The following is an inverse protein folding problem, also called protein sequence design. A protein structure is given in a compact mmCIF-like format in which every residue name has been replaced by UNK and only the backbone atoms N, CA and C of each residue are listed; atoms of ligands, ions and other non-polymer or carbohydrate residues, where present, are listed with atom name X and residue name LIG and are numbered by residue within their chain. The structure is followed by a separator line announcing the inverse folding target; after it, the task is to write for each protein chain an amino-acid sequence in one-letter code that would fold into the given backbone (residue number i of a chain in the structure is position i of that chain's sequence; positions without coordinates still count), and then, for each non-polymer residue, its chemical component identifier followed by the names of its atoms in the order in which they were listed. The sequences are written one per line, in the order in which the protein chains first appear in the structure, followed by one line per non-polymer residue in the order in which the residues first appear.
data_IF_747017260811
#
_entry.id   IF_747017260811
#
_cell.length_a   1.000
_cell.length_b   1.000
_cell.length_c   1.000
_cell.angle_alpha   90.00
_cell.angle_beta   90.00
_cell.angle_gamma   90.00
#
_symmetry.space_group_name_H-M   'P 1'
#
loop_
_entity.id
_entity.type
_entity.pdbx_description
1 polymer ?
#
# COMPACT_ATOMS: atom_id res chain seq x y z
N UNK A 1 36.93 -39.22 -18.62
CA UNK A 1 38.31 -39.74 -18.03
C UNK A 1 38.58 -38.75 -16.88
N UNK A 2 39.06 -38.91 -15.73
CA UNK A 2 39.23 -38.25 -14.67
C UNK A 2 37.79 -38.04 -13.94
N UNK A 3 37.47 -38.57 -12.66
CA UNK A 3 38.05 -39.43 -11.55
C UNK A 3 38.37 -38.38 -10.30
N UNK A 4 37.73 -39.02 -9.36
CA UNK A 4 38.28 -38.45 -7.68
C UNK A 4 36.97 -37.19 -7.21
N UNK A 5 36.52 -37.60 -6.35
CA UNK A 5 36.30 -38.78 -5.01
C UNK A 5 37.06 -37.62 -4.21
N UNK A 6 36.25 -37.08 -3.36
CA UNK A 6 37.00 -37.02 -1.81
C UNK A 6 35.34 -36.46 -0.79
N UNK A 7 34.45 -37.41 -0.17
CA UNK A 7 35.00 -37.63 1.18
C UNK A 7 35.88 -37.00 2.00
N UNK A 8 34.51 -36.06 3.10
CA UNK A 8 34.97 -36.11 4.54
C UNK A 8 34.05 -35.38 5.21
N UNK A 9 33.34 -36.21 5.86
CA UNK A 9 33.26 -36.48 7.59
C UNK A 9 32.59 -35.04 7.92
N UNK A 10 31.51 -35.05 8.96
CA UNK A 10 31.26 -35.46 10.29
C UNK A 10 31.97 -34.49 11.32
N UNK A 11 30.57 -33.68 11.92
CA UNK A 11 31.23 -32.88 13.23
C UNK A 11 29.77 -32.91 13.94
N UNK A 12 29.47 -33.98 14.70
CA UNK A 12 28.43 -33.94 15.63
C UNK A 12 29.15 -32.72 16.67
N UNK A 13 28.53 -31.81 17.15
CA UNK A 13 28.33 -31.32 18.20
C UNK A 13 27.56 -31.06 19.03
N UNK A 14 27.12 -31.78 19.65
CA UNK A 14 26.08 -32.28 21.24
C UNK A 14 26.91 -31.28 22.11
N UNK A 15 26.38 -29.81 22.38
CA UNK A 15 26.36 -28.96 23.17
C UNK A 15 24.90 -29.19 24.49
N UNK A 16 24.90 -30.21 25.45
CA UNK A 16 24.53 -30.57 26.67
C UNK A 16 24.62 -29.67 27.87
N UNK A 17 24.16 -28.33 27.85
CA UNK A 17 23.99 -27.54 29.22
C UNK A 17 23.22 -28.06 30.16
N UNK A 18 23.32 -28.50 31.14
CA UNK A 18 22.25 -29.14 32.25
C UNK A 18 22.30 -27.62 33.16
N UNK A 19 21.25 -27.28 33.87
CA UNK A 19 21.26 -27.21 34.94
C UNK A 19 20.75 -25.32 35.16
N UNK A 20 20.53 -24.88 36.25
CA UNK A 20 18.86 -24.85 36.97
C UNK A 20 18.55 -23.15 37.38
N UNK A 21 17.67 -23.04 38.23
CA UNK A 21 16.53 -23.42 38.94
C UNK A 21 15.18 -22.11 38.31
N UNK A 22 14.04 -22.24 37.85
CA UNK A 22 13.00 -21.98 38.51
C UNK A 22 12.83 -20.74 39.34
N UNK A 23 12.76 -19.51 39.65
CA UNK A 23 12.60 -18.61 40.66
C UNK A 23 11.15 -18.30 40.78
N UNK A 24 10.04 -19.11 41.61
CA UNK A 24 8.83 -18.72 42.47
C UNK A 24 9.18 -17.43 42.94
N UNK A 25 8.32 -16.52 42.59
CA UNK A 25 8.31 -14.85 43.30
C UNK A 25 7.08 -14.96 43.22
N UNK A 26 6.23 -15.35 44.37
CA UNK A 26 4.56 -15.11 44.59
C UNK A 26 5.07 -13.84 45.57
N UNK A 27 5.13 -12.64 45.20
CA UNK A 27 4.76 -11.47 46.09
C UNK A 27 3.20 -11.19 45.88
N UNK A 28 2.26 -11.57 47.33
CA UNK A 28 1.34 -11.03 47.23
C UNK A 28 1.50 -9.43 48.32
N UNK A 29 1.70 -8.67 47.25
CA UNK A 29 1.32 -7.10 47.24
C UNK A 29 -0.27 -6.83 47.96
N UNK A 30 -0.04 -6.93 49.47
CA UNK A 30 -1.34 -6.16 50.39
C UNK A 30 -1.47 -4.65 50.16
N UNK A 31 -1.86 -4.41 49.43
CA UNK A 31 -2.21 -2.89 49.64
C UNK A 31 -2.88 -2.34 50.48
N UNK A 32 -1.99 -2.13 51.63
CA UNK A 32 -2.62 -0.84 52.89
C UNK A 32 -2.68 0.02 52.70
N UNK A 33 -4.12 0.19 52.28
CA UNK A 33 -4.92 2.06 52.13
C UNK A 33 -4.32 2.42 53.59
N UNK A 34 -3.11 2.98 54.02
CA UNK A 34 -3.42 4.21 54.88
C UNK A 34 -3.70 5.57 54.05
N UNK A 35 -4.82 5.88 55.37
CA UNK A 35 -4.72 7.42 54.89
C UNK A 35 -3.97 8.30 54.99
N UNK A 36 -3.27 9.25 54.29
CA UNK A 36 -2.16 9.91 54.62
C UNK A 36 -2.83 11.19 55.57
N UNK A 37 -2.85 11.34 56.65
CA UNK A 37 -2.41 12.46 57.67
C UNK A 37 -2.59 14.10 57.13
N UNK A 38 -3.51 14.54 56.68
CA UNK A 38 -3.93 16.07 56.27
C UNK A 38 -2.60 16.85 57.28
N UNK A 39 -1.45 17.70 56.76
CA UNK A 39 -0.41 18.28 57.43
C UNK A 39 -1.32 19.55 58.29
N UNK A 40 -2.08 19.49 59.36
CA UNK A 40 -1.88 20.55 60.03
C UNK A 40 -1.09 21.61 60.19
N UNK A 41 -1.41 23.11 59.35
CA UNK A 41 -0.24 24.19 59.11
C UNK A 41 -0.21 24.33 60.87
N UNK A 42 0.83 25.41 60.96
CA UNK A 42 1.65 26.38 62.02
C UNK A 42 1.76 27.70 61.36
N UNK A 43 1.01 28.76 61.27
CA UNK A 43 0.82 29.93 61.28
C UNK A 43 2.48 30.92 61.12
N UNK A 44 2.56 31.32 60.28
CA UNK A 44 3.80 31.85 60.02
C UNK A 44 4.28 32.43 58.64
N UNK A 45 4.64 33.67 58.35
CA UNK A 45 5.26 34.23 57.02
C UNK A 45 6.51 34.29 56.51
N UNK A 46 5.80 32.27 55.93
CA UNK A 46 7.17 31.91 54.75
C UNK A 46 6.69 32.09 53.52
N UNK A 47 6.86 33.00 52.77
CA UNK A 47 6.99 33.06 51.55
C UNK A 47 7.37 31.78 50.91
N UNK A 48 6.07 30.82 50.49
CA UNK A 48 6.73 29.71 49.63
C UNK A 48 7.13 30.08 48.31
N UNK A 49 8.68 29.62 48.29
CA UNK A 49 8.96 30.01 46.67
C UNK A 49 8.52 28.85 46.05
N UNK A 50 7.74 29.08 45.12
CA UNK A 50 7.41 28.11 43.99
C UNK A 50 8.60 26.93 43.56
N UNK A 51 9.34 27.25 44.33
CA UNK A 51 11.11 26.44 43.59
C UNK A 51 10.64 25.04 44.51
N UNK A 52 9.92 25.39 46.05
CA UNK A 52 10.20 24.20 46.63
C UNK A 52 8.37 23.13 46.30
N UNK A 53 7.70 23.66 45.11
CA UNK A 53 6.38 22.57 45.11
C UNK A 53 7.12 21.61 43.59
N UNK A 54 8.31 22.66 43.26
CA UNK A 54 8.87 21.53 42.07
C UNK A 54 10.61 21.22 42.74
N UNK A 55 10.93 21.19 43.79
CA UNK A 55 12.58 20.94 43.93
C UNK A 55 12.38 19.19 44.40
N UNK A 56 11.27 18.02 44.22
CA UNK A 56 11.69 16.76 44.58
C UNK A 56 11.95 16.58 43.01
N UNK A 57 13.63 16.85 42.63
CA UNK A 57 13.96 16.11 41.86
C UNK A 57 14.23 13.97 42.56
N UNK A 58 13.00 13.91 42.39
CA UNK A 58 13.08 12.43 42.41
C UNK A 58 13.85 12.35 40.98
N UNK A 59 14.97 11.36 41.41
CA UNK A 59 15.69 10.83 40.20
C UNK A 59 15.03 9.63 39.81
N UNK A 60 14.43 10.26 38.53
CA UNK A 60 13.58 10.09 37.71
C UNK A 60 14.36 8.20 36.61
N UNK A 61 14.10 7.03 37.62
CA UNK A 61 14.70 6.36 37.96
C UNK A 61 14.30 5.73 36.19
N UNK A 62 15.36 6.21 35.10
CA UNK A 62 14.91 5.62 33.46
C UNK A 62 14.63 4.21 33.64
N UNK A 63 13.18 4.58 33.41
CA UNK A 63 12.22 3.04 32.89
C UNK A 63 13.39 2.98 31.78
N UNK A 64 13.59 1.43 31.75
CA UNK A 64 14.46 0.91 29.92
C UNK A 64 13.60 1.07 29.49
N UNK A 65 14.21 2.39 28.07
CA UNK A 65 13.33 2.66 27.04
C UNK A 65 13.52 1.08 25.82
N UNK A 66 13.72 0.44 26.57
CA UNK A 66 14.20 -1.30 25.68
C UNK A 66 12.63 -1.57 25.22
N UNK A 67 11.99 -1.55 27.02
CA UNK A 67 10.80 -2.36 27.05
C UNK A 67 9.81 -1.63 26.68
N UNK A 68 9.49 -0.93 26.31
CA UNK A 68 8.14 0.31 25.39
C UNK A 68 8.40 0.09 24.12
N UNK A 69 8.91 -0.20 23.19
CA UNK A 69 9.15 -0.73 21.78
C UNK A 69 8.90 -2.02 22.07
N UNK A 70 9.63 -3.16 22.80
CA UNK A 70 8.90 -4.47 22.72
C UNK A 70 7.60 -4.51 23.20
N UNK A 71 7.23 -4.03 23.62
CA UNK A 71 5.52 -4.25 24.50
C UNK A 71 4.47 -3.39 23.42
N UNK A 72 5.03 -2.37 22.81
CA UNK A 72 4.04 -1.76 21.32
C UNK A 72 4.16 -2.73 20.23
N UNK A 73 5.20 -3.98 19.94
CA UNK A 73 5.04 -4.36 18.75
C UNK A 73 4.46 -5.79 19.52
N UNK A 74 4.25 -6.03 20.23
CA UNK A 74 3.59 -7.24 21.30
C UNK A 74 2.07 -6.85 20.80
N UNK A 75 2.08 -5.99 21.29
CA UNK A 75 0.93 -5.58 20.97
C UNK A 75 -0.02 -5.78 19.60
N UNK A 76 0.93 -5.06 18.90
CA UNK A 76 0.71 -5.06 17.45
C UNK A 76 0.21 -6.04 16.98
N UNK A 77 1.40 -6.91 16.96
CA UNK A 77 1.25 -8.37 16.54
C UNK A 77 0.51 -9.21 16.77
N UNK A 78 -0.69 -8.91 18.67
CA UNK A 78 -1.72 -9.75 19.03
C UNK A 78 -2.62 -8.76 17.95
N UNK A 79 -3.05 -7.79 17.89
CA UNK A 79 -3.74 -7.27 16.93
C UNK A 79 -3.94 -8.01 15.74
N UNK A 80 -2.96 -7.88 14.69
CA UNK A 80 -2.69 -8.72 13.34
C UNK A 80 -2.80 -10.25 13.85
N UNK A 81 -2.36 -10.83 14.80
CA UNK A 81 -3.58 -12.59 14.91
C UNK A 81 -4.75 -12.41 15.00
N UNK A 82 -5.45 -11.24 16.14
CA UNK A 82 -6.85 -11.47 16.24
C UNK A 82 -7.50 -11.06 15.16
N UNK A 83 -7.00 -10.27 13.99
CA UNK A 83 -7.53 -10.03 12.94
C UNK A 83 -7.32 -11.51 11.89
N UNK A 84 -6.04 -11.68 11.74
CA UNK A 84 -5.75 -13.30 10.80
C UNK A 84 -7.28 -13.91 11.07
N UNK A 85 -6.62 -14.50 12.66
CA UNK A 85 -7.97 -15.16 12.95
C UNK A 85 -9.53 -15.22 12.54
N UNK A 86 -9.92 -14.28 12.77
CA UNK A 86 -11.23 -13.46 11.74
C UNK A 86 -11.30 -13.76 10.12
N UNK A 87 -10.40 -14.09 9.66
CA UNK A 87 -10.17 -14.48 8.08
C UNK A 87 -9.82 -15.84 7.94
N UNK A 88 -9.49 -16.67 9.26
CA UNK A 88 -9.49 -18.08 9.12
C UNK A 88 -7.78 -18.35 9.02
N UNK A 89 -7.17 -17.50 9.28
CA UNK A 89 -5.98 -17.68 9.06
C UNK A 89 -5.16 -18.13 10.77
N UNK A 90 -4.57 -19.11 10.93
CA UNK A 90 -3.37 -20.03 12.37
C UNK A 90 -2.73 -18.90 12.39
N UNK A 91 -2.80 -18.31 13.85
CA UNK A 91 -2.40 -17.51 14.74
C UNK A 91 -0.35 -18.19 14.25
N UNK A 92 -0.13 -19.51 14.40
CA UNK A 92 1.32 -19.90 14.74
C UNK A 92 2.15 -19.09 13.42
N UNK A 93 0.84 -19.75 12.24
CA UNK A 93 1.59 -19.28 10.51
C UNK A 93 1.83 -17.69 10.66
N UNK A 94 0.69 -16.84 11.05
CA UNK A 94 1.01 -15.89 10.80
C UNK A 94 2.13 -14.85 11.56
N UNK A 95 2.14 -15.10 13.05
CA UNK A 95 3.78 -15.29 13.74
C UNK A 95 5.01 -15.57 12.91
N UNK A 96 4.89 -16.87 12.29
CA UNK A 96 6.12 -17.39 11.88
C UNK A 96 6.67 -16.43 10.46
N UNK A 97 5.58 -16.10 9.89
CA UNK A 97 5.58 -14.85 8.54
C UNK A 97 6.01 -13.49 9.21
N UNK A 98 5.29 -12.99 10.08
CA UNK A 98 5.94 -11.99 10.18
C UNK A 98 7.37 -12.01 10.78
N UNK A 99 7.72 -12.76 11.17
CA UNK A 99 9.39 -13.21 11.38
C UNK A 99 10.20 -13.19 10.57
N UNK A 100 9.52 -13.77 9.15
CA UNK A 100 10.43 -13.56 8.02
C UNK A 100 10.23 -12.60 7.05
N UNK A 101 8.97 -11.84 7.31
CA UNK A 101 8.74 -10.24 6.68
C UNK A 101 9.72 -9.57 7.01
N UNK A 102 10.01 -9.61 8.59
CA UNK A 102 10.99 -8.77 9.29
C UNK A 102 12.29 -9.10 8.47
N UNK A 103 12.64 -10.53 8.78
CA UNK A 103 13.96 -11.00 8.10
C UNK A 103 14.58 -10.32 6.35
N UNK A 104 13.43 -10.05 6.08
CA UNK A 104 13.78 -9.76 4.59
C UNK A 104 13.73 -8.79 4.32
N UNK A 105 13.03 -7.33 5.34
CA UNK A 105 12.90 -6.44 5.32
C UNK A 105 12.87 -5.91 7.12
N UNK A 106 14.17 -5.70 7.23
CA UNK A 106 14.01 -5.28 8.41
C UNK A 106 13.47 -3.81 8.54
N UNK A 107 13.53 -2.86 8.03
CA UNK A 107 12.94 -1.39 7.99
C UNK A 107 11.33 -1.65 7.98
N UNK A 108 10.99 -3.00 7.81
CA UNK A 108 9.69 -3.20 7.82
C UNK A 108 8.93 -3.62 9.15
N UNK A 109 8.79 -2.54 10.03
CA UNK A 109 8.39 -2.60 11.42
C UNK A 109 6.90 -2.98 11.07
N UNK A 110 6.00 -3.53 11.70
CA UNK A 110 4.30 -3.61 11.53
C UNK A 110 4.06 -2.53 12.15
N UNK A 111 2.94 -1.97 11.25
CA UNK A 111 2.56 -0.64 12.15
C UNK A 111 0.95 -0.17 11.72
N UNK A 112 -0.19 -0.48 12.93
CA UNK A 112 -1.28 -0.07 12.16
C UNK A 112 -2.10 1.45 12.10
N UNK A 113 -1.19 1.66 12.14
CA UNK A 113 -1.13 3.74 12.00
C UNK A 113 -1.46 3.62 10.41
N UNK A 114 -0.37 2.89 10.06
CA UNK A 114 -0.28 2.81 8.44
C UNK A 114 -1.01 2.05 7.87
N UNK A 115 -1.28 0.95 8.19
CA UNK A 115 -1.71 0.10 7.51
C UNK A 115 -2.83 -1.19 8.75
N UNK A 116 -4.21 -1.37 7.75
CA UNK A 116 -5.07 -2.11 8.88
C UNK A 116 -4.81 -3.24 9.36
N UNK A 117 -4.55 -3.62 10.89
CA UNK A 117 -3.94 -4.62 10.89
C UNK A 117 -4.62 -6.17 10.60
N UNK A 118 -6.00 -6.30 9.46
CA UNK A 118 -6.38 -7.10 9.01
C UNK A 118 -5.57 -7.08 7.61
N UNK A 119 -5.73 -5.99 7.14
CA UNK A 119 -4.16 -5.86 5.62
C UNK A 119 -2.85 -6.70 6.15
N UNK A 120 -2.28 -6.62 7.06
CA UNK A 120 -1.19 -6.89 7.40
C UNK A 120 -1.43 -8.57 7.64
N UNK A 121 -2.41 -9.01 8.04
CA UNK A 121 -2.85 -9.99 7.82
C UNK A 121 -2.71 -10.74 6.98
N UNK A 122 -3.76 -10.30 5.66
CA UNK A 122 -3.23 -10.53 4.37
C UNK A 122 -2.05 -10.54 3.88
N UNK A 123 -0.89 -9.77 4.01
CA UNK A 123 0.40 -10.03 3.95
C UNK A 123 1.23 -10.91 4.65
N UNK A 124 1.07 -11.38 5.63
CA UNK A 124 1.44 -12.47 6.50
C UNK A 124 1.10 -14.14 5.65
N UNK A 125 -0.42 -14.09 5.03
CA UNK A 125 -0.93 -15.15 4.59
C UNK A 125 0.24 -15.69 3.96
N UNK A 126 1.00 -14.64 2.68
CA UNK A 126 1.65 -14.89 1.76
C UNK A 126 3.05 -14.46 1.47
N UNK A 127 3.84 -14.79 2.60
CA UNK A 127 5.39 -14.05 2.24
C UNK A 127 6.01 -14.02 0.99
N UNK A 128 5.59 -15.04 0.14
CA UNK A 128 5.96 -15.44 -1.41
C UNK A 128 5.73 -14.09 -2.64
N UNK A 129 4.38 -13.45 -1.91
CA UNK A 129 3.62 -12.49 -2.75
C UNK A 129 4.35 -11.03 -2.17
N UNK A 130 5.23 -11.23 -0.96
CA UNK A 130 5.63 -10.35 -0.49
C UNK A 130 6.69 -9.33 -0.75
N UNK A 131 7.43 -11.19 -1.29
CA UNK A 131 9.23 -10.89 -1.42
C UNK A 131 9.00 -10.69 -3.30
N UNK A 132 7.81 -11.76 -3.64
CA UNK A 132 7.72 -11.29 -5.68
C UNK A 132 7.61 -9.40 -5.32
N UNK A 133 6.63 -8.82 -4.95
CA UNK A 133 6.11 -7.28 -5.07
C UNK A 133 7.74 -6.71 -4.56
N UNK A 134 8.56 -6.92 -3.75
CA UNK A 134 10.03 -6.65 -3.64
C UNK A 134 10.86 -6.31 -4.66
N UNK A 135 10.81 -7.18 -5.51
CA UNK A 135 11.42 -7.69 -6.78
C UNK A 135 10.62 -6.72 -8.07
N UNK A 136 9.49 -6.75 -7.75
CA UNK A 136 9.08 -5.57 -8.82
C UNK A 136 9.03 -4.49 -8.84
N UNK A 137 9.28 -3.75 -7.34
CA UNK A 137 9.37 -2.90 -6.92
C UNK A 137 10.71 -2.24 -7.09
N UNK A 138 11.96 -2.91 -7.27
CA UNK A 138 13.19 -2.88 -7.12
C UNK A 138 13.41 -2.70 -9.08
N UNK A 139 13.29 -4.17 -9.44
CA UNK A 139 13.25 -4.03 -10.83
C UNK A 139 12.58 -2.72 -11.80
N UNK A 140 11.27 -2.13 -11.02
CA UNK A 140 10.85 -0.74 -12.12
C UNK A 140 11.25 0.25 -10.86
N UNK A 141 11.95 0.34 -10.25
CA UNK A 141 12.94 1.59 -9.59
C UNK A 141 14.22 1.54 -9.15
N UNK A 142 15.16 1.30 -10.00
CA UNK A 142 16.41 0.30 -9.58
C UNK A 142 17.08 1.71 -8.47
N UNK A 143 17.37 2.10 -8.92
CA UNK A 143 18.02 3.96 -7.73
C UNK A 143 16.91 3.71 -6.44
N UNK A 144 16.00 3.52 -6.71
CA UNK A 144 15.13 3.44 -5.66
C UNK A 144 15.56 2.52 -4.12
N UNK A 145 15.85 2.86 -2.83
CA UNK A 145 15.37 2.17 -1.67
C UNK A 145 14.18 1.88 -1.29
N UNK A 146 14.16 0.21 -1.51
CA UNK A 146 12.42 -0.58 -1.75
C UNK A 146 12.39 -0.44 0.11
N UNK A 147 13.08 -0.81 1.07
CA UNK A 147 12.59 -0.24 2.36
C UNK A 147 11.80 0.75 3.36
N UNK A 148 12.77 1.82 2.36
CA UNK A 148 12.31 3.50 2.73
C UNK A 148 10.46 3.17 1.80
N UNK A 149 10.82 3.03 0.58
CA UNK A 149 9.15 2.98 -0.03
C UNK A 149 7.89 2.08 0.63
N UNK A 150 8.15 0.54 1.28
CA UNK A 150 7.36 -0.23 1.70
C UNK A 150 7.18 0.55 3.33
N UNK A 151 8.45 0.83 3.71
CA UNK A 151 7.99 1.40 5.40
C UNK A 151 7.15 2.36 5.54
N UNK A 152 7.06 3.38 4.57
CA UNK A 152 6.36 4.39 4.01
C UNK A 152 4.84 4.38 3.94
N UNK A 153 4.76 2.91 2.67
CA UNK A 153 3.60 2.93 2.10
C UNK A 153 3.24 1.77 1.90
N UNK A 154 3.18 0.72 3.22
CA UNK A 154 2.95 -0.67 3.03
C UNK A 154 1.93 -1.06 2.38
N UNK A 155 0.71 -0.81 1.87
CA UNK A 155 -0.46 -1.07 1.06
C UNK A 155 -0.09 -1.24 -0.29
N UNK A 156 1.48 -0.96 -0.36
CA UNK A 156 1.87 -1.07 -2.06
C UNK A 156 1.93 -2.28 -2.47
N UNK A 157 2.19 -2.76 -1.59
CA UNK A 157 2.09 -4.67 -1.12
C UNK A 157 0.72 -5.59 -1.01
N UNK A 158 -0.14 -4.61 -1.12
CA UNK A 158 -1.33 -5.32 -1.20
C UNK A 158 -1.86 -5.72 -2.71
N UNK A 159 -1.41 -4.75 -3.50
CA UNK A 159 -1.38 -5.03 -5.00
C UNK A 159 -0.89 -6.11 -5.64
N UNK A 160 -1.73 -6.68 -6.94
CA UNK A 160 -0.93 -7.50 -7.74
C UNK A 160 0.40 -7.13 -8.24
N UNK A 161 1.45 -8.14 -8.62
CA UNK A 161 2.73 -7.59 -9.12
C UNK A 161 2.35 -7.10 -10.67
N UNK A 162 1.28 -7.61 -11.50
CA UNK A 162 1.07 -7.00 -12.87
C UNK A 162 1.20 -6.15 -12.46
N UNK A 163 -0.37 -5.34 -12.23
CA UNK A 163 -0.39 -3.87 -11.48
C UNK A 163 0.39 -2.75 -11.19
N UNK A 164 1.30 -3.13 -10.42
CA UNK A 164 2.27 -2.88 -9.79
C UNK A 164 3.48 -2.46 -11.06
N UNK A 165 3.27 -3.48 -11.71
CA UNK A 165 4.50 -2.92 -13.35
C UNK A 165 3.82 -2.14 -14.01
N UNK A 166 2.25 -2.48 -14.34
CA UNK A 166 1.52 -1.54 -15.43
C UNK A 166 1.89 -0.01 -14.91
N UNK A 167 1.94 0.08 -13.87
CA UNK A 167 1.44 1.19 -12.52
C UNK A 167 2.74 1.99 -13.31
N UNK A 168 3.83 1.37 -12.73
CA UNK A 168 5.47 2.17 -12.81
C UNK A 168 5.73 2.26 -14.19
N UNK A 169 5.21 1.65 -15.43
CA UNK A 169 5.23 2.02 -16.92
C UNK A 169 4.84 2.96 -16.56
N UNK A 170 3.75 3.53 -16.36
CA UNK A 170 2.72 4.55 -16.60
C UNK A 170 3.44 5.85 -16.00
N UNK A 171 3.61 5.65 -14.69
CA UNK A 171 4.79 6.54 -13.75
C UNK A 171 5.71 7.15 -14.17
N UNK A 172 6.44 5.99 -14.64
CA UNK A 172 8.12 6.53 -15.57
C UNK A 172 7.97 7.10 -16.69
N UNK A 173 7.00 7.12 -17.66
CA UNK A 173 6.84 7.99 -19.24
C UNK A 173 6.62 9.08 -18.49
N UNK A 174 5.29 9.32 -17.43
CA UNK A 174 4.80 10.76 -16.82
C UNK A 174 6.42 11.04 -16.07
N UNK A 175 7.33 10.52 -15.80
CA UNK A 175 8.12 11.25 -15.05
C UNK A 175 9.61 11.35 -15.26
N UNK A 176 9.50 10.68 -17.36
CA UNK A 176 10.86 10.89 -17.94
C UNK A 176 11.43 12.15 -18.02
N UNK A 177 11.15 13.63 -18.02
CA UNK A 177 11.38 14.84 -17.81
C UNK A 177 12.12 15.34 -16.56
N UNK A 178 12.00 14.48 -15.83
CA UNK A 178 12.69 14.48 -14.13
C UNK A 178 14.06 13.35 -14.23
N UNK A 179 15.22 14.36 -13.64
CA UNK A 179 16.46 13.82 -13.48
C UNK A 179 16.52 12.45 -13.04
N UNK A 180 16.19 12.70 -11.70
CA UNK A 180 16.02 11.62 -10.67
C UNK A 180 14.75 10.79 -10.82
N UNK A 181 13.69 10.29 -10.90
CA UNK A 181 12.35 10.06 -10.94
C UNK A 181 12.49 8.87 -10.15
N UNK A 182 13.33 7.84 -9.73
CA UNK A 182 13.76 7.09 -8.57
C UNK A 182 14.02 7.95 -7.26
N UNK A 183 14.25 8.96 -7.25
CA UNK A 183 14.40 9.55 -6.11
C UNK A 183 12.94 10.26 -5.42
N UNK A 184 12.21 10.74 -6.69
CA UNK A 184 11.07 11.18 -6.11
C UNK A 184 10.15 10.28 -5.74
N UNK A 185 10.17 8.57 -6.18
CA UNK A 185 9.42 7.55 -5.66
C UNK A 185 9.86 7.11 -4.05
N UNK A 186 11.13 7.35 -4.34
CA UNK A 186 11.25 6.99 -2.87
C UNK A 186 10.87 8.24 -1.64
N UNK A 187 11.23 9.24 -1.88
CA UNK A 187 10.42 10.53 -0.91
C UNK A 187 9.31 10.02 -1.16
N UNK A 188 8.85 10.00 -1.46
CA UNK A 188 7.20 9.82 -2.05
C UNK A 188 6.40 8.67 -2.38
N UNK A 189 6.00 7.30 -1.57
CA UNK A 189 6.08 6.38 -2.74
C UNK A 189 4.49 6.39 -2.66
N UNK A 190 3.29 7.40 -2.42
CA UNK A 190 2.05 7.27 -2.97
C UNK A 190 2.07 7.52 -4.58
N UNK A 191 2.96 8.41 -5.01
CA UNK A 191 3.24 8.21 -6.29
C UNK A 191 3.13 7.32 -7.22
N UNK A 192 3.65 6.07 -7.07
CA UNK A 192 3.49 4.82 -7.54
C UNK A 192 2.50 4.63 -8.42
N UNK A 193 1.46 5.29 -7.30
CA UNK A 193 -0.12 5.32 -8.19
C UNK A 193 -0.49 6.20 -9.21
N UNK A 194 -0.27 5.85 -10.30
CA UNK A 194 -0.61 7.08 -11.70
C UNK A 194 -1.74 8.32 -11.61
N UNK A 195 -3.02 7.72 -11.19
CA UNK A 195 -4.00 8.94 -10.47
C UNK A 195 -3.63 9.77 -9.75
N UNK A 196 -2.48 8.95 -8.78
CA UNK A 196 -2.48 10.18 -7.45
C UNK A 196 -1.12 11.19 -7.97
N UNK A 197 -0.31 10.75 -8.79
CA UNK A 197 0.78 11.57 -9.53
C UNK A 197 -0.11 12.35 -10.29
N UNK A 198 -0.88 11.92 -11.32
CA UNK A 198 -1.74 12.87 -12.52
C UNK A 198 -2.55 14.01 -11.48
N UNK A 199 -2.93 13.57 -10.15
CA UNK A 199 -3.92 14.69 -9.55
C UNK A 199 -2.86 16.03 -8.48
N UNK A 200 -1.87 14.97 -8.10
CA UNK A 200 -0.71 15.80 -7.86
C UNK A 200 -0.05 17.28 -8.70
N UNK A 201 0.27 16.75 -9.49
CA UNK A 201 0.72 17.58 -10.96
C UNK A 201 -0.26 18.38 -10.96
N UNK A 202 -1.23 18.10 -11.50
CA UNK A 202 -2.20 19.11 -11.32
C UNK A 202 -2.32 20.21 -10.42
N UNK A 203 -2.33 19.98 -9.12
CA UNK A 203 -2.44 20.47 -7.86
C UNK A 203 -0.90 21.42 -8.07
N UNK A 204 -0.11 20.48 -7.83
CA UNK A 204 1.66 21.46 -8.20
C UNK A 204 1.05 22.37 -9.43
N UNK A 205 0.68 22.21 -10.30
CA UNK A 205 0.41 23.17 -11.55
C UNK A 205 -0.30 24.05 -11.51
N UNK A 206 -1.48 24.08 -10.18
CA UNK A 206 -2.27 25.16 -9.71
C UNK A 206 -1.67 25.97 -8.89
N UNK A 207 -1.46 25.56 -7.88
CA UNK A 207 -0.99 26.04 -6.80
C UNK A 207 0.20 27.36 -7.30
N UNK A 208 0.96 27.02 -7.56
CA UNK A 208 2.77 27.55 -8.26
C UNK A 208 2.15 28.00 -9.53
N UNK A 209 0.92 28.25 -10.56
CA UNK A 209 1.17 28.50 -11.88
C UNK A 209 2.61 28.29 -12.62
N UNK A 210 2.75 27.09 -12.54
CA UNK A 210 3.71 26.56 -13.20
C UNK A 210 3.39 25.72 -14.53
N UNK A 211 4.36 26.20 -15.48
CA UNK A 211 4.13 24.75 -17.19
C UNK A 211 4.91 24.04 -16.92
N UNK A 212 5.93 23.65 -16.15
CA UNK A 212 6.22 22.52 -15.66
C UNK A 212 6.64 21.71 -14.17
N UNK A 213 5.24 21.18 -13.78
CA UNK A 213 4.89 20.73 -12.24
C UNK A 213 6.19 19.58 -12.04
N UNK A 214 6.73 18.72 -13.19
CA UNK A 214 7.85 17.63 -12.96
C UNK A 214 9.00 18.67 -12.56
N UNK A 215 9.28 19.11 -13.14
CA UNK A 215 11.08 19.56 -12.61
C UNK A 215 10.46 20.35 -11.35
N UNK A 216 9.60 20.92 -10.95
CA UNK A 216 9.21 21.32 -9.38
C UNK A 216 9.63 20.27 -8.62
N UNK A 217 8.64 18.93 -8.47
CA UNK A 217 8.27 18.36 -7.85
C UNK A 217 10.25 17.47 -7.63
N UNK A 218 10.93 17.29 -8.85
CA UNK A 218 11.97 16.50 -8.88
C UNK A 218 12.82 17.49 -7.99
N UNK A 219 12.63 18.82 -7.88
CA UNK A 219 13.74 19.44 -6.88
C UNK A 219 12.96 19.53 -5.46
N UNK A 220 11.90 19.31 -4.98
CA UNK A 220 11.76 19.21 -3.75
C UNK A 220 10.23 18.14 -3.22
N UNK A 221 10.25 17.19 -4.10
CA UNK A 221 9.41 16.03 -3.68
C UNK A 221 8.67 16.29 -2.59
N UNK A 222 9.21 16.71 -1.28
CA UNK A 222 8.13 17.16 0.29
C UNK A 222 7.11 17.64 -0.49
N UNK A 223 7.01 19.00 -1.34
CA UNK A 223 6.33 19.76 -1.03
C UNK A 223 4.85 18.75 -1.47
N UNK A 224 5.04 17.86 -1.61
CA UNK A 224 3.83 16.90 -2.38
C UNK A 224 3.06 16.32 -1.10
N UNK A 225 3.80 16.71 0.13
CA UNK A 225 3.48 15.73 1.71
C UNK A 225 2.85 17.02 2.43
N UNK A 226 2.79 18.28 2.07
CA UNK A 226 1.81 19.08 2.36
C UNK A 226 0.77 19.32 1.85
N UNK A 227 0.26 19.06 0.38
CA UNK A 227 -0.32 18.92 -1.08
C UNK A 227 -1.66 17.80 -0.20
N UNK A 228 -1.39 16.93 0.35
CA UNK A 228 -2.21 15.76 0.56
C UNK A 228 -2.92 16.45 1.85
N UNK A 229 -2.77 17.20 2.61
CA UNK A 229 -3.20 17.19 4.03
C UNK A 229 -4.21 18.11 3.80
N UNK A 230 -3.91 18.97 2.42
CA UNK A 230 -4.82 19.82 1.92
C UNK A 230 -5.90 20.24 1.43
N UNK A 231 -6.04 18.36 0.45
CA UNK A 231 -6.79 18.23 -0.84
C UNK A 231 -7.87 16.94 -0.60
N UNK A 232 -7.96 16.46 0.38
CA UNK A 232 -8.45 14.99 0.50
C UNK A 232 -10.04 15.93 1.55
N UNK A 233 -10.00 17.20 1.57
CA UNK A 233 -11.44 17.15 2.03
C UNK A 233 -12.21 18.43 0.95
N UNK A 234 -11.42 18.81 -0.05
CA UNK A 234 -12.08 19.97 -1.23
C UNK A 234 -12.81 19.61 -2.41
N UNK A 235 -12.81 18.42 -3.29
CA UNK A 235 -13.68 18.68 -4.29
C UNK A 235 -14.27 17.08 -4.38
N UNK A 236 -15.60 17.10 -4.33
CA UNK A 236 -15.89 16.02 -4.50
C UNK A 236 -16.29 16.01 -6.08
N UNK A 237 -15.82 16.43 -6.96
CA UNK A 237 -15.71 16.52 -8.46
C UNK A 237 -14.75 16.06 -9.38
N UNK A 238 -13.69 15.65 -8.70
CA UNK A 238 -12.20 15.21 -9.14
C UNK A 238 -12.42 13.12 -9.42
N UNK A 239 -13.50 12.85 -9.23
CA UNK A 239 -13.61 11.29 -9.68
C UNK A 239 -14.05 11.02 -10.94
N UNK A 240 -14.06 11.98 -11.27
CA UNK A 240 -15.00 12.07 -13.19
C UNK A 240 -13.87 11.77 -14.30
N UNK A 241 -12.95 11.10 -14.15
CA UNK A 241 -12.42 10.75 -15.00
C UNK A 241 -11.10 11.67 -15.69
N UNK A 242 -10.19 11.80 -15.00
CA UNK A 242 -8.86 12.47 -15.80
C UNK A 242 -8.24 11.08 -16.77
N UNK A 243 -9.27 10.81 -18.04
CA UNK A 243 -8.60 10.43 -19.25
C UNK A 243 -6.65 11.00 -19.17
N UNK A 244 -5.77 10.43 -18.83
CA UNK A 244 -4.08 10.09 -18.62
C UNK A 244 -4.20 10.45 -20.15
N UNK A 245 -4.58 9.61 -21.23
CA UNK A 245 -4.56 9.87 -22.56
C UNK A 245 -4.66 10.75 -23.18
N UNK A 246 -5.44 12.37 -22.70
CA UNK A 246 -5.64 13.59 -23.56
C UNK A 246 -4.22 14.39 -22.80
N UNK A 247 -3.62 14.45 -21.78
CA UNK A 247 -2.61 15.01 -21.31
C UNK A 247 -1.44 15.18 -22.22
N UNK A 248 -1.17 13.56 -22.96
CA UNK A 248 -0.19 14.01 -23.61
C UNK A 248 -0.51 15.29 -25.12
N UNK A 249 -1.74 15.11 -25.47
CA UNK A 249 -1.89 15.68 -26.65
C UNK A 249 -2.26 17.48 -26.54
N UNK A 250 -2.54 17.92 -25.19
CA UNK A 250 -2.95 19.18 -24.97
C UNK A 250 -1.84 19.84 -25.01
N UNK A 251 -0.53 20.00 -24.44
CA UNK A 251 0.61 21.11 -25.04
C UNK A 251 0.88 20.53 -26.05
N UNK A 252 1.39 20.04 -26.85
CA UNK A 252 0.73 20.11 -28.53
C UNK A 252 0.29 20.39 -29.31
N UNK A 253 -1.56 20.39 -28.56
CA UNK A 253 -2.49 20.96 -29.46
C UNK A 253 -2.61 22.47 -29.60
N UNK A 254 -2.41 22.69 -28.37
CA UNK A 254 -2.78 24.43 -27.94
C UNK A 254 -2.31 25.16 -28.82
N UNK A 255 -0.88 24.88 -29.26
CA UNK A 255 -0.02 26.37 -30.56
C UNK A 255 -0.64 25.60 -32.19
N UNK A 256 -1.40 24.64 -32.17
CA UNK A 256 -2.29 24.27 -33.32
C UNK A 256 -3.86 24.95 -33.42
N UNK A 257 -4.09 24.95 -32.62
CA UNK A 257 -5.94 25.40 -32.38
C UNK A 257 -6.59 26.53 -32.33
N UNK A 258 -5.22 27.12 -31.85
CA UNK A 258 -6.02 28.85 -32.04
C UNK A 258 -5.94 29.16 -33.31
N UNK A 259 -5.75 28.72 -34.78
CA UNK A 259 -6.13 28.81 -35.91
C UNK A 259 -7.85 28.32 -36.56
N UNK A 260 -8.15 27.19 -36.02
CA UNK A 260 -9.03 26.53 -36.66
C UNK A 260 -10.33 26.57 -35.99
N UNK A 261 -10.80 27.01 -34.89
CA UNK A 261 -11.85 27.28 -34.05
C UNK A 261 -13.05 28.24 -34.67
N UNK A 262 -13.12 28.33 -35.98
CA UNK A 262 -14.69 28.88 -36.24
C UNK A 262 -15.10 27.49 -37.16
N UNK A 263 -16.53 27.37 -36.78
CA UNK A 263 -17.44 26.35 -36.90
C UNK A 263 -17.30 24.91 -36.94
N UNK A 264 -17.51 24.26 -35.58
CA UNK A 264 -18.29 22.85 -35.95
C UNK A 264 -19.74 22.73 -35.03
N UNK A 265 -20.53 23.55 -35.58
CA UNK A 265 -22.19 23.05 -34.75
C UNK A 265 -23.11 22.53 -36.15
N UNK A 266 -22.94 22.28 -37.04
CA UNK A 266 -23.68 21.92 -37.93
C UNK A 266 -23.91 20.07 -37.92
N UNK A 267 -22.44 18.99 -37.83
CA UNK A 267 -22.27 18.16 -37.68
C UNK A 267 -22.60 17.16 -36.96
N UNK A 268 -23.11 17.70 -36.02
CA UNK A 268 -23.76 16.64 -34.84
C UNK A 268 -24.92 15.56 -35.18
N UNK A 269 -25.95 16.06 -36.13
CA UNK A 269 -26.63 14.92 -36.43
C UNK A 269 -26.64 13.68 -37.28
N UNK A 270 -25.00 14.54 -38.05
CA UNK A 270 -24.81 12.91 -38.92
C UNK A 270 -23.53 11.83 -38.10
N UNK A 271 -23.01 12.27 -37.34
CA UNK A 271 -22.45 11.23 -36.24
C UNK A 271 -23.15 10.08 -35.20
N UNK A 272 -24.29 11.04 -35.27
CA UNK A 272 -25.38 10.39 -34.57
C UNK A 272 -25.72 9.00 -35.63
N UNK A 273 -25.81 9.53 -36.89
CA UNK A 273 -26.99 8.42 -37.63
C UNK A 273 -25.53 7.44 -38.08
N UNK A 274 -24.26 7.92 -38.82
CA UNK A 274 -23.15 6.64 -38.24
C UNK A 274 -22.80 5.67 -37.31
N UNK A 275 -23.21 6.40 -36.14
CA UNK A 275 -22.93 5.17 -34.93
C UNK A 275 -24.61 4.58 -34.72
N UNK A 276 -25.70 4.66 -35.31
CA UNK A 276 -26.56 4.11 -35.23
C UNK A 276 -26.57 2.92 -36.29
N UNK A 277 -26.26 3.59 -37.50
CA UNK A 277 -25.55 2.72 -38.65
C UNK A 277 -24.94 1.36 -38.02
N UNK A 278 -23.63 2.02 -37.29
CA UNK A 278 -22.37 1.01 -37.39
C UNK A 278 -22.71 -0.18 -35.96
N UNK A 279 -24.28 0.60 -35.23
CA UNK A 279 -24.77 -0.58 -34.42
C UNK A 279 -25.50 -1.16 -34.40
N UNK A 280 -26.17 -1.37 -35.74
CA UNK A 280 -27.13 -2.23 -36.68
C UNK A 280 -26.64 -3.14 -37.20
N UNK A 281 -25.11 -2.87 -38.31
CA UNK A 281 -24.05 -3.59 -38.88
C UNK A 281 -23.86 -4.88 -37.86
N UNK A 282 -23.30 -4.41 -36.40
CA UNK A 282 -22.43 -5.23 -35.84
C UNK A 282 -23.79 -6.10 -35.31
N UNK A 283 -24.90 -5.73 -34.87
CA UNK A 283 -25.60 -6.70 -34.71
C UNK A 283 -26.20 -8.10 -35.66
N UNK A 284 -26.17 -8.03 -36.68
CA UNK A 284 -26.47 -8.83 -37.81
C UNK A 284 -25.83 -9.81 -37.60
N UNK A 285 -24.40 -10.11 -37.17
CA UNK A 285 -23.88 -11.36 -37.27
C UNK A 285 -24.03 -12.47 -35.98
N UNK A 286 -24.31 -11.56 -35.05
CA UNK A 286 -25.00 -12.13 -33.40
C UNK A 286 -26.53 -12.70 -33.90
N UNK A 287 -27.05 -12.42 -34.32
CA UNK A 287 -28.52 -13.01 -34.86
C UNK A 287 -28.17 -14.18 -35.87
N UNK A 288 -27.19 -14.06 -36.62
CA UNK A 288 -27.35 -15.58 -37.50
C UNK A 288 -26.47 -16.43 -36.83
N UNK A 289 -25.58 -16.00 -35.83
CA UNK A 289 -25.14 -17.46 -34.95
C UNK A 289 -25.73 -18.00 -33.97
N UNK A 290 -27.10 -17.10 -33.80
CA UNK A 290 -27.87 -17.89 -32.35
C UNK A 290 -28.86 -18.53 -33.53
N UNK A 291 -29.29 -18.48 -34.77
CA UNK A 291 -29.70 -19.28 -35.75
C UNK A 291 -29.66 -20.70 -36.07
N UNK A 292 -28.17 -20.39 -36.28
CA UNK A 292 -27.46 -21.75 -36.17
C UNK A 292 -26.88 -22.32 -35.50
N UNK A 293 -26.91 -22.06 -34.22
CA UNK A 293 -26.74 -22.80 -33.02
C UNK A 293 -28.43 -23.17 -32.31
N UNK A 294 -29.40 -22.76 -33.06
CA UNK A 294 -30.51 -23.48 -32.75
C UNK A 294 -30.99 -24.33 -33.48
N UNK A 295 -30.65 -24.68 -34.59
CA UNK A 295 -30.70 -25.64 -36.08
C UNK A 295 -29.92 -27.01 -35.54
N UNK A 296 -28.85 -26.41 -34.61
CA UNK A 296 -27.81 -27.40 -34.10
C UNK A 296 -28.02 -28.51 -33.34
N UNK A 297 -28.66 -28.13 -32.22
CA UNK A 297 -29.58 -28.96 -30.97
C UNK A 297 -31.35 -29.22 -31.41
N UNK A 298 -31.02 -30.01 -32.74
CA UNK A 298 -32.10 -30.95 -32.75
C UNK A 298 -31.42 -32.50 -32.59
N UNK A 299 -31.86 -33.18 -31.74
CA UNK A 299 -31.24 -34.20 -31.36
C UNK A 299 -31.58 -35.39 -32.56
N UNK A 300 -30.85 -36.17 -32.86
CA UNK A 300 -30.70 -36.86 -34.03
C UNK A 300 -31.99 -38.24 -33.82
N UNK A 301 -32.27 -38.07 -33.01
CA UNK A 301 -32.60 -39.75 -31.92
C UNK A 301 -34.53 -39.40 -32.39
N UNK A 302 -34.95 -38.26 -32.60
CA UNK A 302 -36.59 -37.72 -33.20
C UNK A 302 -36.91 -38.00 -34.38
N UNK A 303 -35.73 -38.25 -35.68
CA UNK A 303 -36.01 -38.34 -36.83
C UNK A 303 -36.15 -40.14 -37.18
N UNK A 304 -35.96 -40.89 -36.15
CA UNK A 304 -35.98 -42.32 -36.31
C UNK A 304 -37.12 -43.01 -36.53
N UNK A 305 -37.89 -42.36 -35.49
CA UNK A 305 -39.00 -42.75 -34.79
C UNK A 305 -40.82 -42.44 -35.77
N UNK A 306 -40.29 -41.82 -36.87
CA UNK A 306 -40.97 -41.17 -37.56
C UNK A 306 -41.69 -42.29 -39.18
N UNK A 307 -40.68 -43.13 -39.56
CA UNK A 307 -40.38 -44.10 -41.05
C UNK A 307 -41.05 -45.21 -40.15
N UNK A 308 -41.21 -45.30 -39.02
CA UNK A 308 -41.71 -47.04 -38.93
C UNK A 308 -43.47 -47.19 -38.09
N UNK A 309 -44.12 -46.05 -38.54
CA UNK A 309 -45.45 -46.34 -38.73
C UNK A 309 -46.09 -46.24 -39.65
N UNK A 310 -45.81 -46.78 -40.93
CA UNK A 310 -46.81 -47.02 -42.27
C UNK A 310 -46.38 -47.96 -42.72
#
# INVERSE_FOLDING_TARGET
MHASASDQSQSSGEAKTDGPPTATNAQSESFSSSPSPLPNGPDGDGRYTLRQYYGSTKKVTQVPELDHNARRRLRVVAEIVEAGRRLGIKEDVIRANLDKMEALLPELTPDVNKMRAADWAKLARDVNQVAMMLVVIKTSYPGANVGKIVSRAPKTLLQSPEQLQADAAVVRKVLAGAPNADAIIEDVPYLMNPHALAQSLSNVSRWYNTQDPVGMISKNPKLLLNVEEADLEADPLYGLSLNLSTIDTRSRSRNARERDAIYVEDELPELQRRALAAATAAAAPLAAARAAAAAASIPPDVAAAAAASV
#
